data_IF_290042338507
#
_entry.id   IF_290042338507
#
_cell.length_a   1.000
_cell.length_b   1.000
_cell.length_c   1.000
_cell.angle_alpha   90.00
_cell.angle_beta   90.00
_cell.angle_gamma   90.00
#
_symmetry.space_group_name_H-M   'P 1'
#
loop_
_entity.id
_entity.type
_entity.pdbx_description
1 polymer ?
#
# COMPACT_ATOMS: atom_id res chain seq x y z
N UNK A 1 54.15 -16.67 24.88
CA UNK A 1 54.29 -15.74 24.72
C UNK A 1 52.95 -14.67 23.93
N UNK A 2 52.19 -13.87 24.47
CA UNK A 2 51.23 -13.66 23.61
C UNK A 2 51.43 -11.95 23.43
N UNK A 3 50.91 -11.18 22.78
CA UNK A 3 49.89 -10.10 22.43
C UNK A 3 50.15 -8.70 23.24
N UNK A 4 51.21 -7.93 23.12
CA UNK A 4 50.60 -6.62 23.43
C UNK A 4 50.38 -6.08 21.90
N UNK A 5 49.30 -5.51 21.51
CA UNK A 5 49.06 -4.35 20.76
C UNK A 5 47.99 -3.39 20.69
N UNK A 6 48.31 -2.32 21.82
CA UNK A 6 47.50 -1.28 22.08
C UNK A 6 47.19 -0.38 20.60
N UNK A 7 45.75 -0.39 20.32
CA UNK A 7 45.47 0.41 19.33
C UNK A 7 44.95 1.80 19.92
N UNK A 8 45.49 2.96 19.20
CA UNK A 8 45.02 4.77 19.91
C UNK A 8 43.78 4.88 19.33
N UNK A 9 42.69 4.99 20.18
CA UNK A 9 41.61 6.33 20.00
C UNK A 9 42.34 7.54 20.03
N UNK A 10 42.34 7.98 18.83
CA UNK A 10 42.39 9.72 18.49
C UNK A 10 41.15 10.27 17.55
N UNK A 11 40.35 10.77 17.92
CA UNK A 11 39.24 11.52 18.09
C UNK A 11 39.39 13.07 16.96
N UNK A 12 39.46 13.10 15.56
CA UNK A 12 39.67 14.36 15.26
C UNK A 12 38.09 14.84 14.22
N UNK A 13 37.93 15.95 14.93
CA UNK A 13 36.84 16.82 14.29
C UNK A 13 36.99 18.24 14.42
N UNK A 14 37.25 18.34 12.94
CA UNK A 14 37.43 19.67 12.85
C UNK A 14 37.35 19.05 11.23
N UNK A 15 35.79 19.83 10.73
CA UNK A 15 35.20 21.58 10.65
C UNK A 15 35.79 21.91 9.31
N UNK A 16 35.09 21.78 8.14
CA UNK A 16 35.17 22.58 6.81
C UNK A 16 33.85 23.17 5.92
N UNK A 17 33.78 24.60 5.66
CA UNK A 17 32.96 24.74 5.48
C UNK A 17 33.33 26.02 4.39
N UNK A 18 32.30 25.89 3.09
CA UNK A 18 32.18 26.72 2.11
C UNK A 18 31.20 26.14 1.29
N UNK A 19 30.13 27.67 1.02
CA UNK A 19 29.96 28.91 0.13
C UNK A 19 30.16 27.98 -1.64
N UNK A 20 29.12 27.73 -2.13
CA UNK A 20 29.23 28.38 -2.83
C UNK A 20 27.50 29.06 -3.38
N UNK A 21 27.86 30.38 -4.02
CA UNK A 21 26.57 31.38 -3.87
C UNK A 21 26.60 31.81 -5.82
N UNK A 22 25.46 31.51 -6.49
CA UNK A 22 25.12 32.24 -7.93
C UNK A 22 23.90 31.79 -8.29
N UNK A 23 23.33 32.15 -8.68
CA UNK A 23 23.28 33.56 -9.34
C UNK A 23 21.32 33.65 -9.75
N UNK A 24 21.21 35.08 -9.97
CA UNK A 24 19.94 35.80 -9.66
C UNK A 24 19.11 35.53 -11.36
N UNK A 25 17.67 35.48 -11.12
CA UNK A 25 16.46 35.96 -12.25
C UNK A 25 15.22 36.07 -11.79
N UNK A 26 15.10 37.41 -11.82
CA UNK A 26 13.55 37.84 -11.88
C UNK A 26 13.09 38.27 -13.36
N UNK A 27 12.32 39.23 -13.67
CA UNK A 27 11.05 39.90 -13.12
C UNK A 27 9.65 39.87 -13.91
N UNK A 28 8.76 40.81 -13.70
CA UNK A 28 8.22 41.30 -12.47
C UNK A 28 6.21 41.50 -13.18
N UNK A 29 5.53 41.76 -12.23
CA UNK A 29 4.72 43.02 -12.17
C UNK A 29 3.89 42.87 -11.29
N UNK A 30 3.13 44.45 -10.53
CA UNK A 30 2.65 44.57 -9.40
C UNK A 30 1.04 45.69 -10.25
N UNK A 31 0.04 45.95 -9.43
CA UNK A 31 -0.31 46.49 -8.18
C UNK A 31 -1.24 46.54 -7.27
N UNK A 32 -1.08 46.98 -5.80
CA UNK A 32 -1.98 48.06 -4.89
C UNK A 32 -3.75 47.91 -4.98
N UNK A 33 -3.99 48.41 -3.50
CA UNK A 33 -3.49 49.08 -2.48
C UNK A 33 -4.72 48.91 -1.20
N UNK A 34 -5.30 49.77 -0.62
CA UNK A 34 -4.71 49.36 0.84
C UNK A 34 -5.78 49.20 1.92
N UNK A 35 -5.24 50.01 3.54
CA UNK A 35 -6.29 50.27 4.29
C UNK A 35 -6.68 48.52 5.14
N UNK A 36 -6.60 48.53 6.56
CA UNK A 36 -6.48 49.33 7.63
C UNK A 36 -6.77 48.35 9.45
N UNK A 37 -6.05 48.54 10.74
CA UNK A 37 -5.30 49.33 10.95
C UNK A 37 -4.13 48.61 12.05
N UNK A 38 -3.82 49.57 12.74
CA UNK A 38 -2.81 49.87 14.07
C UNK A 38 -3.31 49.01 15.24
N UNK A 39 -2.91 48.22 16.15
CA UNK A 39 -3.05 48.76 17.98
C UNK A 39 -1.40 47.82 18.33
N UNK A 40 -0.83 48.85 19.12
CA UNK A 40 -0.07 48.31 19.83
C UNK A 40 0.43 48.11 21.32
N UNK A 41 0.34 47.73 22.15
CA UNK A 41 0.55 47.21 23.84
C UNK A 41 2.20 46.01 24.11
N UNK A 42 2.67 46.85 24.10
CA UNK A 42 3.78 46.64 25.23
C UNK A 42 3.60 47.05 26.97
N UNK A 43 3.62 46.22 27.89
CA UNK A 43 3.99 46.91 28.87
C UNK A 43 5.43 46.51 29.69
N UNK A 44 6.58 47.49 29.75
CA UNK A 44 7.82 47.33 30.50
C UNK A 44 7.75 46.93 31.99
N UNK A 45 8.45 46.54 32.63
CA UNK A 45 8.48 46.35 33.80
C UNK A 45 10.05 46.99 34.12
N UNK A 46 9.91 48.05 35.23
CA UNK A 46 11.45 48.75 35.27
C UNK A 46 12.40 48.01 36.02
N UNK A 47 13.86 48.16 36.09
CA UNK A 47 14.40 48.37 37.28
C UNK A 47 14.59 48.97 38.29
N UNK A 48 14.43 49.45 39.52
CA UNK A 48 15.22 50.26 40.67
C UNK A 48 15.12 49.71 41.92
N UNK A 49 16.95 50.15 42.17
CA UNK A 49 17.36 49.65 43.76
C UNK A 49 16.69 50.53 44.71
N UNK A 50 17.12 49.68 46.04
CA UNK A 50 16.99 50.43 47.39
C UNK A 50 18.70 49.98 47.65
N UNK A 51 19.15 52.26 48.31
CA UNK A 51 20.74 51.62 48.29
C UNK A 51 20.55 51.94 50.11
N UNK A 52 21.49 51.58 50.39
CA UNK A 52 22.36 52.34 52.20
C UNK A 52 21.63 52.83 53.26
N UNK A 53 22.20 51.99 53.99
CA UNK A 53 22.87 52.39 54.84
C UNK A 53 23.61 51.96 56.26
N UNK A 54 24.27 52.22 56.93
CA UNK A 54 24.45 51.98 58.74
C UNK A 54 25.02 50.80 59.09
N UNK A 55 27.09 50.99 58.67
CA UNK A 55 27.83 50.33 59.95
C UNK A 55 27.71 51.15 61.13
N UNK A 56 27.81 50.69 62.33
CA UNK A 56 29.24 49.97 62.64
C UNK A 56 28.71 49.35 63.66
N UNK A 57 30.48 47.96 64.03
CA UNK A 57 31.52 47.90 65.25
C UNK A 57 30.54 46.60 65.81
N UNK A 58 30.46 45.83 66.80
CA UNK A 58 32.17 45.39 67.52
C UNK A 58 32.27 43.64 67.48
N UNK A 59 33.30 44.26 67.47
CA UNK A 59 34.30 42.51 68.01
C UNK A 59 34.18 41.38 67.55
N UNK A 60 35.16 40.65 67.10
CA UNK A 60 35.33 38.71 67.16
C UNK A 60 34.79 38.18 67.98
N UNK A 61 34.82 36.69 67.14
CA UNK A 61 35.32 35.77 68.05
C UNK A 61 35.13 34.06 67.33
N UNK A 62 36.38 33.29 66.86
CA UNK A 62 36.02 31.96 66.14
C UNK A 62 36.03 31.85 65.14
N UNK A 63 36.71 32.11 64.14
CA UNK A 63 36.81 31.47 62.62
C UNK A 63 37.28 29.72 62.88
N UNK A 64 35.93 29.17 63.70
CA UNK A 64 36.17 27.66 63.56
C UNK A 64 35.86 27.38 61.98
N UNK A 65 36.90 27.17 61.56
CA UNK A 65 36.42 26.52 60.10
C UNK A 65 36.19 24.97 59.88
N UNK A 66 35.28 24.72 60.22
CA UNK A 66 34.48 23.24 59.90
C UNK A 66 34.34 23.11 58.95
N UNK A 67 35.34 22.55 58.16
CA UNK A 67 35.51 21.83 57.32
C UNK A 67 34.38 20.73 57.24
N UNK A 68 33.20 20.60 55.61
CA UNK A 68 32.58 19.99 55.98
C UNK A 68 33.12 18.59 55.90
N UNK A 69 33.36 17.62 56.86
CA UNK A 69 33.79 16.28 57.22
C UNK A 69 33.27 15.66 56.25
N UNK A 70 33.97 15.33 54.59
CA UNK A 70 33.12 14.76 53.66
C UNK A 70 33.02 13.76 53.93
N UNK A 71 32.14 12.68 54.13
CA UNK A 71 31.88 11.14 54.74
C UNK A 71 33.04 10.68 53.59
N UNK A 72 33.56 9.88 54.48
CA UNK A 72 34.21 9.02 53.32
C UNK A 72 33.57 7.74 52.92
N UNK A 73 32.53 8.51 51.96
CA UNK A 73 31.73 6.80 51.49
C UNK A 73 32.50 5.98 50.44
N UNK A 74 33.13 5.01 51.39
CA UNK A 74 33.66 4.03 50.46
C UNK A 74 32.84 3.42 48.77
N UNK A 75 33.45 4.08 48.17
CA UNK A 75 33.09 4.03 46.46
C UNK A 75 33.24 2.25 46.34
N UNK A 76 32.00 1.41 46.88
CA UNK A 76 32.08 0.14 46.42
C UNK A 76 32.44 -0.14 44.68
N UNK A 77 33.59 -0.22 44.32
CA UNK A 77 33.95 -0.74 43.09
C UNK A 77 33.52 -1.14 42.41
N UNK A 78 33.22 -2.41 43.14
CA UNK A 78 32.36 -3.95 42.89
C UNK A 78 30.91 -3.59 42.58
N UNK A 79 30.20 -2.50 43.46
CA UNK A 79 28.70 -2.36 43.35
C UNK A 79 28.88 -1.51 42.05
N UNK A 80 29.84 -0.34 41.75
CA UNK A 80 29.53 0.42 40.52
C UNK A 80 30.25 -0.35 39.43
N UNK A 81 30.94 -1.09 39.52
CA UNK A 81 31.25 -1.85 38.27
C UNK A 81 30.39 -2.90 38.08
N UNK A 82 29.50 -3.59 38.42
CA UNK A 82 28.57 -4.21 38.24
C UNK A 82 27.19 -3.45 37.65
N UNK A 83 26.85 -2.26 37.98
CA UNK A 83 26.23 -1.21 37.31
C UNK A 83 26.88 -0.92 36.28
N UNK A 84 27.66 -0.64 35.74
CA UNK A 84 28.31 -0.29 34.37
C UNK A 84 28.15 -1.74 33.39
N UNK A 85 28.62 -2.46 33.72
CA UNK A 85 27.95 -4.22 33.74
C UNK A 85 26.05 -4.30 32.54
N UNK A 86 25.56 -4.28 33.49
CA UNK A 86 24.15 -4.23 33.66
C UNK A 86 23.63 -3.05 32.51
N UNK A 87 24.09 -1.62 32.63
CA UNK A 87 23.54 -0.61 31.80
C UNK A 87 24.51 -0.99 30.27
N UNK A 88 25.06 -1.54 30.11
CA UNK A 88 25.85 -2.27 28.86
C UNK A 88 25.13 -2.92 28.10
N UNK A 89 24.55 -4.18 28.81
CA UNK A 89 23.80 -5.03 28.41
C UNK A 89 22.41 -4.63 28.43
N UNK A 90 21.82 -3.45 29.06
CA UNK A 90 20.66 -2.69 28.55
C UNK A 90 20.26 -2.34 27.44
N UNK A 91 20.93 -1.35 27.26
CA UNK A 91 21.23 -0.48 25.87
C UNK A 91 21.41 -1.50 24.66
N UNK A 92 21.93 -2.61 25.03
CA UNK A 92 22.36 -3.79 23.98
C UNK A 92 20.89 -4.39 23.41
N UNK A 93 19.84 -4.88 24.72
CA UNK A 93 18.78 -5.43 24.66
C UNK A 93 17.92 -4.31 23.87
N UNK A 94 17.96 -2.99 24.49
CA UNK A 94 17.20 -1.84 23.76
C UNK A 94 17.64 -2.12 22.14
N UNK A 95 18.76 -2.10 21.37
CA UNK A 95 19.08 -1.59 20.53
C UNK A 95 18.46 -2.85 19.48
N UNK A 96 18.90 -4.28 20.02
CA UNK A 96 18.17 -5.37 19.51
C UNK A 96 16.74 -5.73 19.50
N UNK A 97 16.10 -5.17 20.12
CA UNK A 97 14.50 -5.36 20.48
C UNK A 97 14.09 -4.00 19.46
N UNK A 98 15.03 -2.92 19.05
CA UNK A 98 14.14 -2.17 18.27
C UNK A 98 14.85 -2.74 16.79
N UNK A 99 15.62 -3.09 16.94
CA UNK A 99 16.11 -3.77 15.39
C UNK A 99 14.85 -4.77 14.84
N UNK A 100 14.40 -5.97 15.88
CA UNK A 100 13.85 -6.87 15.66
C UNK A 100 12.43 -6.34 15.47
N UNK A 101 12.37 -5.49 16.19
CA UNK A 101 10.31 -4.78 15.89
C UNK A 101 10.80 -4.24 14.65
N UNK A 102 11.86 -3.02 14.22
CA UNK A 102 11.60 -2.97 12.71
C UNK A 102 11.11 -3.86 11.59
N UNK A 103 12.62 -5.06 11.88
CA UNK A 103 12.07 -5.83 10.87
C UNK A 103 10.26 -6.54 11.07
N UNK A 104 10.10 -6.37 11.82
CA UNK A 104 8.43 -7.07 12.00
C UNK A 104 7.67 -6.24 11.62
N UNK A 105 7.86 -5.04 11.98
CA UNK A 105 6.85 -3.94 11.19
C UNK A 105 7.40 -3.84 9.62
N UNK A 106 8.38 -4.32 8.83
CA UNK A 106 8.75 -4.00 7.72
C UNK A 106 7.83 -5.00 6.79
N UNK A 107 8.44 -6.42 7.31
CA UNK A 107 7.18 -7.84 7.18
C UNK A 107 5.81 -7.83 7.11
N UNK A 108 5.29 -6.85 7.70
CA UNK A 108 4.14 -6.70 8.03
C UNK A 108 3.59 -5.77 7.26
N UNK A 109 4.30 -4.51 7.17
CA UNK A 109 3.91 -3.28 6.00
C UNK A 109 3.94 -4.09 3.99
N UNK A 110 4.79 -5.23 4.02
CA UNK A 110 4.47 -5.02 2.76
C UNK A 110 3.17 -5.41 1.58
N UNK A 111 2.28 -6.27 2.50
CA UNK A 111 1.29 -7.54 1.91
C UNK A 111 0.39 -6.33 1.16
N UNK A 112 0.04 -5.33 1.77
CA UNK A 112 -1.07 -3.83 1.40
C UNK A 112 -0.63 -3.68 -0.25
N UNK A 113 0.71 -3.46 -0.65
CA UNK A 113 1.15 -2.73 -1.76
C UNK A 113 1.19 -3.49 -3.08
N UNK A 114 0.82 -5.10 -2.96
CA UNK A 114 1.14 -5.49 -4.20
C UNK A 114 0.05 -6.07 -4.70
N UNK A 115 0.14 -5.24 -5.95
CA UNK A 115 -1.72 -5.69 -6.77
C UNK A 115 -0.90 -6.79 -8.02
N UNK A 116 -1.84 -7.63 -7.79
CA UNK A 116 -1.43 -8.82 -8.58
C UNK A 116 -2.18 -8.89 -9.90
N UNK A 117 -1.99 -9.32 -10.69
CA UNK A 117 -2.74 -9.15 -12.28
C UNK A 117 -3.30 -10.79 -12.12
N UNK A 118 -4.67 -10.34 -12.11
CA UNK A 118 -5.30 -11.72 -11.88
C UNK A 118 -6.11 -12.19 -12.56
N UNK A 119 -6.88 -13.19 -13.17
CA UNK A 119 -7.54 -13.82 -14.30
C UNK A 119 -8.98 -13.66 -13.52
N UNK A 120 -10.65 -13.33 -14.24
CA UNK A 120 -11.88 -13.78 -13.28
C UNK A 120 -11.90 -15.58 -12.43
N UNK A 121 -11.40 -16.66 -13.70
CA UNK A 121 -11.34 -17.52 -12.69
C UNK A 121 -10.21 -17.89 -11.77
N UNK A 122 -9.28 -17.32 -12.00
CA UNK A 122 -7.90 -17.36 -10.79
C UNK A 122 -8.33 -16.49 -9.55
N UNK A 123 -9.35 -15.22 -9.70
CA UNK A 123 -9.52 -14.00 -8.77
C UNK A 123 -10.53 -14.49 -7.64
N UNK A 124 -11.61 -15.79 -8.47
CA UNK A 124 -12.72 -16.37 -7.49
C UNK A 124 -11.85 -17.93 -6.89
N UNK A 125 -11.09 -18.68 -7.51
CA UNK A 125 -10.22 -19.31 -6.68
C UNK A 125 -9.22 -18.75 -5.45
N UNK A 126 -8.31 -17.84 -5.77
CA UNK A 126 -7.49 -17.07 -4.89
C UNK A 126 -8.50 -16.18 -3.67
N UNK A 127 -10.02 -15.78 -4.26
CA UNK A 127 -10.40 -15.13 -2.92
C UNK A 127 -11.70 -16.56 -2.04
N UNK A 128 -11.60 -17.31 -3.09
CA UNK A 128 -12.19 -19.07 -1.62
C UNK A 128 -11.23 -19.29 -0.98
N UNK A 129 -10.03 -19.51 -1.37
CA UNK A 129 -8.66 -19.78 -0.50
C UNK A 129 -8.50 -18.68 0.28
N UNK A 130 -8.47 -17.10 0.22
CA UNK A 130 -7.96 -16.52 1.00
C UNK A 130 -9.16 -15.12 0.83
N UNK A 131 -10.15 -15.03 1.85
CA UNK A 131 -10.68 -13.63 1.58
C UNK A 131 -10.33 -12.50 2.05
N UNK A 132 -9.13 -11.96 1.71
CA UNK A 132 -8.54 -10.79 1.98
C UNK A 132 -9.28 -9.56 1.05
N UNK A 133 -9.03 -8.22 2.15
CA UNK A 133 -9.52 -7.11 1.25
C UNK A 133 -8.26 -6.79 0.69
N UNK A 134 -7.33 -7.51 -0.10
CA UNK A 134 -6.43 -7.06 -1.01
C UNK A 134 -6.79 -6.21 -2.04
N UNK A 135 -6.43 -5.54 -2.65
CA UNK A 135 -6.75 -4.30 -4.25
C UNK A 135 -6.21 -5.83 -5.27
N UNK A 136 -6.78 -5.90 -6.50
CA UNK A 136 -6.64 -7.19 -7.44
C UNK A 136 -6.76 -6.36 -8.57
N UNK A 137 -5.40 -6.46 -9.82
CA UNK A 137 -6.22 -6.29 -11.42
C UNK A 137 -6.48 -7.20 -12.01
N UNK A 138 -7.65 -7.65 -11.86
CA UNK A 138 -8.56 -7.98 -13.32
C UNK A 138 -8.49 -7.66 -14.24
N UNK A 139 -7.71 -8.41 -14.97
CA UNK A 139 -7.25 -8.53 -16.69
C UNK A 139 -8.47 -9.92 -17.30
N UNK A 140 -8.91 -9.33 -18.46
CA UNK A 140 -9.54 -10.45 -18.91
C UNK A 140 -10.34 -9.80 -20.65
N UNK A 141 -10.73 -10.13 -21.27
CA UNK A 141 -11.60 -9.76 -22.71
C UNK A 141 -13.25 -8.72 -21.56
N UNK A 142 -13.46 -7.92 -22.27
CA UNK A 142 -15.15 -7.23 -22.29
C UNK A 142 -15.80 -8.06 -23.07
N UNK A 143 -16.83 -9.01 -22.75
CA UNK A 143 -17.93 -9.36 -23.48
C UNK A 143 -18.79 -8.61 -24.42
N UNK A 144 -18.79 -8.62 -25.44
CA UNK A 144 -19.75 -8.00 -26.51
C UNK A 144 -21.08 -7.88 -26.08
N UNK A 145 -21.80 -6.88 -25.72
CA UNK A 145 -23.24 -6.19 -26.01
C UNK A 145 -23.31 -6.57 -24.09
N UNK A 146 -22.19 -6.61 -23.50
CA UNK A 146 -22.64 -6.33 -21.98
C UNK A 146 -22.65 -4.91 -21.32
N UNK A 147 -22.00 -4.11 -22.13
CA UNK A 147 -21.96 -2.55 -21.27
C UNK A 147 -23.56 -2.49 -21.29
N UNK A 148 -23.50 -2.01 -20.00
CA UNK A 148 -25.17 -1.64 -19.52
C UNK A 148 -24.83 -0.29 -18.42
N UNK A 149 -25.44 0.84 -18.75
CA UNK A 149 -25.60 2.32 -17.81
C UNK A 149 -26.94 1.74 -17.73
N UNK A 150 -26.81 1.73 -15.64
CA UNK A 150 -28.01 1.48 -14.95
C UNK A 150 -28.76 3.04 -14.92
N UNK A 151 -29.52 3.50 -15.74
CA UNK A 151 -30.61 4.92 -15.13
C UNK A 151 -30.91 5.10 -13.93
N UNK A 152 -30.53 4.36 -12.75
CA UNK A 152 -30.60 4.78 -11.55
C UNK A 152 -29.13 5.55 -10.82
N UNK A 153 -28.28 4.94 -11.44
CA UNK A 153 -26.86 5.72 -10.98
C UNK A 153 -25.73 5.89 -11.70
N UNK A 154 -25.03 6.52 -11.86
CA UNK A 154 -23.79 7.04 -12.51
C UNK A 154 -22.82 5.93 -12.73
N UNK A 155 -23.30 4.42 -12.45
CA UNK A 155 -22.50 3.36 -12.35
C UNK A 155 -22.28 2.82 -13.58
N UNK A 156 -21.25 2.14 -14.16
CA UNK A 156 -21.35 1.26 -15.38
C UNK A 156 -20.81 -0.21 -14.99
N UNK A 157 -21.63 -0.75 -15.51
CA UNK A 157 -21.86 -2.48 -15.75
C UNK A 157 -21.17 -3.08 -16.46
N UNK A 158 -20.56 -3.65 -16.69
CA UNK A 158 -19.69 -4.79 -17.90
C UNK A 158 -19.39 -6.14 -17.63
N UNK A 159 -19.35 -7.37 -18.19
CA UNK A 159 -18.56 -8.37 -18.20
C UNK A 159 -17.05 -8.31 -18.59
N UNK A 160 -16.57 -9.26 -17.80
CA UNK A 160 -14.98 -9.16 -17.97
C UNK A 160 -15.02 -10.85 -18.27
N UNK A 161 -14.28 -11.65 -19.25
CA UNK A 161 -14.38 -13.49 -19.32
C UNK A 161 -12.84 -13.55 -19.82
N UNK A 162 -12.49 -14.84 -19.72
CA UNK A 162 -11.15 -15.70 -19.48
C UNK A 162 -11.52 -16.64 -20.56
N UNK A 163 -12.99 -16.22 -21.48
CA UNK A 163 -13.05 -17.62 -22.13
C UNK A 163 -13.87 -18.83 -21.30
N UNK A 164 -13.31 -18.79 -20.15
CA UNK A 164 -13.52 -20.08 -19.27
C UNK A 164 -14.83 -19.29 -18.32
N UNK A 165 -14.62 -18.49 -17.48
CA UNK A 165 -14.95 -17.92 -16.61
C UNK A 165 -15.67 -16.21 -17.00
N UNK A 166 -16.85 -15.86 -16.87
CA UNK A 166 -17.39 -14.39 -16.80
C UNK A 166 -17.94 -13.77 -15.55
N UNK A 167 -17.07 -12.75 -15.14
CA UNK A 167 -17.58 -11.84 -13.78
C UNK A 167 -18.19 -10.48 -14.41
N UNK A 168 -19.07 -10.15 -13.55
CA UNK A 168 -19.51 -8.74 -13.67
C UNK A 168 -18.51 -7.75 -12.88
N UNK A 169 -18.39 -7.06 -13.33
CA UNK A 169 -17.80 -5.69 -12.70
C UNK A 169 -18.30 -4.44 -13.02
N UNK A 170 -18.18 -3.59 -11.71
CA UNK A 170 -19.16 -2.68 -11.90
C UNK A 170 -18.29 -1.54 -11.35
N UNK A 171 -18.17 -0.30 -11.82
CA UNK A 171 -16.65 0.82 -12.13
C UNK A 171 -18.10 2.19 -11.54
N UNK A 172 -17.70 2.96 -10.91
CA UNK A 172 -18.37 4.25 -11.06
C UNK A 172 -17.65 5.19 -11.71
N UNK A 173 -18.55 6.42 -12.82
CA UNK A 173 -18.21 7.16 -13.45
C UNK A 173 -17.93 6.59 -14.99
N UNK A 174 -17.13 7.30 -16.04
CA UNK A 174 -16.96 7.21 -17.10
C UNK A 174 -16.06 6.13 -17.45
N UNK A 175 -15.97 5.43 -18.54
CA UNK A 175 -15.19 4.59 -18.58
C UNK A 175 -14.08 5.44 -19.98
N UNK A 176 -13.04 5.01 -19.91
CA UNK A 176 -11.77 5.86 -20.75
C UNK A 176 -12.51 5.42 -22.26
N UNK A 177 -11.72 6.54 -23.33
CA UNK A 177 -12.07 6.12 -24.50
C UNK A 177 -11.89 5.19 -25.41
N UNK A 178 -10.54 4.45 -24.69
CA UNK A 178 -10.13 3.50 -25.23
C UNK A 178 -10.91 1.96 -24.99
N UNK A 179 -11.66 1.82 -23.87
CA UNK A 179 -12.65 1.14 -23.62
C UNK A 179 -13.73 0.75 -25.14
N UNK A 180 -13.20 -0.69 -25.84
CA UNK A 180 -14.12 -1.41 -26.21
C UNK A 180 -14.26 -2.57 -25.78
N UNK A 181 -15.61 -2.90 -26.13
CA UNK A 181 -16.36 -4.49 -26.33
C UNK A 181 -15.20 -5.60 -26.83
N UNK A 182 -15.31 -6.81 -26.80
CA UNK A 182 -14.19 -7.24 -27.44
C UNK A 182 -12.52 -7.69 -27.35
N UNK A 183 -12.39 -5.87 -26.63
CA UNK A 183 -10.80 -5.72 -26.09
C UNK A 183 -10.97 -6.31 -24.75
N UNK A 184 -8.75 -6.62 -25.04
CA UNK A 184 -8.41 -6.40 -23.57
C UNK A 184 -8.59 -5.70 -22.32
N UNK A 185 -8.86 -5.44 -21.39
CA UNK A 185 -9.20 -4.63 -20.12
C UNK A 185 -8.46 -4.97 -18.96
N UNK A 186 -7.75 -3.93 -18.08
CA UNK A 186 -7.74 -4.45 -16.81
C UNK A 186 -8.37 -3.58 -15.98
N UNK A 187 -9.07 -3.83 -15.00
CA UNK A 187 -10.21 -3.17 -13.78
C UNK A 187 -9.12 -3.54 -12.46
N UNK A 188 -9.04 -2.45 -11.89
CA UNK A 188 -8.74 -2.20 -10.29
C UNK A 188 -9.19 -2.23 -9.75
N UNK A 189 -9.84 -2.92 -8.41
CA UNK A 189 -10.70 -3.06 -7.71
C UNK A 189 -10.53 -4.03 -6.87
N UNK A 190 -11.67 -4.51 -6.19
CA UNK A 190 -12.28 -5.48 -5.11
C UNK A 190 -13.32 -6.32 -5.22
N UNK A 191 -13.09 -7.49 -4.78
CA UNK A 191 -13.90 -9.10 -4.81
C UNK A 191 -15.23 -8.35 -3.84
N UNK A 192 -16.59 -8.52 -4.30
CA UNK A 192 -17.32 -8.29 -3.46
C UNK A 192 -18.27 -9.50 -3.57
N UNK A 193 -19.30 -10.27 -2.56
CA UNK A 193 -20.02 -11.03 -2.43
C UNK A 193 -21.50 -10.32 -3.12
N UNK A 194 -22.46 -10.69 -3.86
CA UNK A 194 -23.61 -10.20 -4.10
C UNK A 194 -24.31 -10.29 -2.69
N UNK A 195 -25.05 -9.15 -2.44
CA UNK A 195 -25.96 -9.41 -1.48
C UNK A 195 -27.17 -9.12 -2.49
N UNK A 196 -28.55 -9.65 -1.71
CA UNK A 196 -29.61 -9.65 -2.25
C UNK A 196 -30.37 -8.44 -3.59
N UNK A 197 -30.03 -7.62 -2.44
CA UNK A 197 -30.45 -6.12 -3.25
C UNK A 197 -30.10 -5.93 -4.70
N UNK A 198 -28.99 -6.00 -4.46
CA UNK A 198 -27.86 -5.74 -5.55
C UNK A 198 -28.38 -7.15 -6.66
N UNK A 199 -28.66 -8.04 -6.66
CA UNK A 199 -29.40 -9.14 -7.76
C UNK A 199 -30.66 -7.93 -8.28
N UNK A 200 -31.22 -7.72 -7.33
CA UNK A 200 -32.89 -6.97 -7.94
C UNK A 200 -32.20 -6.15 -8.84
N UNK A 201 -31.42 -4.78 -8.47
CA UNK A 201 -30.87 -3.67 -8.78
C UNK A 201 -30.54 -4.10 -10.15
N UNK A 202 -29.37 -5.12 -10.16
CA UNK A 202 -28.80 -5.62 -11.21
C UNK A 202 -29.63 -6.35 -12.65
N UNK A 203 -31.03 -6.33 -12.40
CA UNK A 203 -31.89 -6.36 -13.64
C UNK A 203 -31.32 -5.91 -14.62
N UNK A 204 -30.82 -6.38 -15.46
CA UNK A 204 -31.88 -5.99 -16.97
C UNK A 204 -30.74 -6.72 -17.98
N UNK A 205 -31.50 -7.13 -19.05
CA UNK A 205 -30.93 -7.91 -20.56
C UNK A 205 -29.55 -7.80 -21.03
N UNK A 206 -29.17 -8.68 -21.24
CA UNK A 206 -28.15 -8.97 -22.11
C UNK A 206 -26.86 -9.16 -21.89
N UNK A 207 -25.95 -9.51 -20.35
CA UNK A 207 -25.43 -10.03 -19.43
C UNK A 207 -25.62 -11.70 -19.65
N UNK A 208 -24.34 -12.28 -20.11
CA UNK A 208 -24.12 -13.64 -20.55
C UNK A 208 -24.72 -14.52 -18.75
N UNK A 209 -25.38 -15.51 -19.05
CA UNK A 209 -25.89 -16.31 -18.16
C UNK A 209 -24.79 -16.94 -17.40
N UNK A 210 -23.88 -16.88 -17.50
CA UNK A 210 -22.90 -17.62 -17.04
C UNK A 210 -22.18 -16.38 -16.00
N UNK A 211 -21.99 -14.88 -16.25
CA UNK A 211 -21.44 -14.50 -15.49
C UNK A 211 -23.00 -13.75 -14.82
N UNK A 212 -24.08 -14.39 -14.55
CA UNK A 212 -25.42 -14.74 -13.54
C UNK A 212 -25.19 -15.53 -12.51
N UNK A 213 -24.78 -16.50 -13.13
CA UNK A 213 -23.98 -17.46 -12.08
C UNK A 213 -22.93 -17.30 -10.96
N UNK A 214 -22.69 -16.28 -11.01
CA UNK A 214 -21.16 -15.75 -9.89
C UNK A 214 -22.10 -15.22 -8.52
N UNK A 215 -21.54 -15.63 -7.49
CA UNK A 215 -21.48 -15.49 -5.91
C UNK A 215 -21.20 -14.26 -5.62
N UNK A 216 -20.50 -13.46 -7.05
CA UNK A 216 -19.60 -12.20 -6.43
C UNK A 216 -19.21 -11.22 -7.50
N UNK A 217 -19.12 -10.46 -7.59
CA UNK A 217 -18.71 -9.41 -8.30
C UNK A 217 -17.78 -8.16 -8.02
N UNK A 218 -17.20 -7.68 -9.34
CA UNK A 218 -15.76 -6.79 -9.15
C UNK A 218 -16.31 -6.03 -9.14
N UNK A 219 -15.91 -4.59 -7.77
CA UNK A 219 -16.11 -3.16 -7.42
C UNK A 219 -14.90 -2.59 -8.63
N UNK A 220 -14.56 -2.39 -9.31
CA UNK A 220 -13.68 -1.71 -10.21
C UNK A 220 -13.22 -0.07 -9.59
N UNK A 221 -12.51 0.29 -9.15
CA UNK A 221 -12.15 1.94 -8.69
C UNK A 221 -11.60 2.58 -9.73
N UNK A 222 -10.88 2.08 -10.63
CA UNK A 222 -10.16 2.49 -12.06
C UNK A 222 -10.14 1.27 -12.99
N UNK A 223 -10.45 1.22 -14.67
CA UNK A 223 -10.69 0.81 -15.25
C UNK A 223 -9.50 1.45 -16.18
N UNK A 224 -8.41 0.66 -16.81
CA UNK A 224 -7.09 0.20 -17.51
C UNK A 224 -7.69 0.07 -18.80
N UNK A 225 -8.35 0.54 -20.44
CA UNK A 225 -8.07 0.73 -21.39
C UNK A 225 -7.45 0.68 -22.12
N UNK A 226 -6.09 -0.04 -22.66
CA UNK A 226 -5.33 0.24 -24.22
C UNK A 226 -5.51 -0.49 -25.07
N UNK A 227 -5.06 0.68 -26.15
CA UNK A 227 -5.47 -0.01 -27.55
C UNK A 227 -4.63 -1.43 -28.10
N UNK A 228 -3.49 -1.85 -27.40
CA UNK A 228 -2.62 -2.69 -27.57
C UNK A 228 -2.90 -3.88 -26.96
N UNK A 229 -3.34 -5.05 -27.67
CA UNK A 229 -3.07 -6.72 -27.31
C UNK A 229 -1.84 -6.66 -26.31
N UNK A 230 -0.61 -5.65 -26.44
CA UNK A 230 0.55 -6.12 -26.76
C UNK A 230 0.96 -5.70 -25.19
N UNK A 231 -0.58 -4.71 -24.30
CA UNK A 231 0.13 -4.55 -23.60
C UNK A 231 -0.96 -5.36 -21.65
N UNK A 232 -2.05 -6.39 -22.45
CA UNK A 232 -2.43 -7.48 -21.77
C UNK A 232 -1.16 -8.07 -20.70
N UNK A 233 -1.34 -8.18 -19.17
CA UNK A 233 0.03 -8.66 -18.82
C UNK A 233 0.01 -9.95 -18.92
N UNK A 234 1.35 -10.81 -18.76
CA UNK A 234 2.01 -11.68 -18.93
C UNK A 234 1.35 -12.89 -18.72
N UNK A 235 0.78 -12.91 -17.10
CA UNK A 235 0.17 -13.74 -16.53
C UNK A 235 -1.04 -14.39 -17.23
N UNK A 236 -2.01 -12.74 -17.62
CA UNK A 236 -3.85 -13.03 -18.00
C UNK A 236 -3.36 -13.53 -19.57
N UNK A 237 -2.13 -13.28 -20.19
CA UNK A 237 -2.21 -13.59 -21.41
C UNK A 237 -1.88 -14.96 -21.56
N UNK A 238 -1.18 -15.41 -20.66
CA UNK A 238 -0.84 -17.27 -20.75
C UNK A 238 -1.96 -17.78 -20.00
N UNK A 239 -2.92 -17.26 -19.47
CA UNK A 239 -4.18 -18.11 -18.66
C UNK A 239 -5.06 -18.12 -19.90
N UNK A 240 -5.33 -16.48 -20.68
CA UNK A 240 -6.17 -16.99 -22.16
C UNK A 240 -5.73 -17.81 -23.08
N UNK A 241 -4.50 -17.65 -23.26
CA UNK A 241 -4.20 -18.79 -23.95
C UNK A 241 -4.41 -20.27 -24.04
N UNK A 242 -3.77 -20.54 -22.53
CA UNK A 242 -4.39 -21.93 -21.82
C UNK A 242 -6.14 -21.94 -22.39
N UNK A 243 -6.74 -21.11 -21.70
CA UNK A 243 -8.05 -21.11 -22.10
C UNK A 243 -8.42 -21.74 -23.46
N UNK A 244 -8.31 -20.73 -24.50
CA UNK A 244 -8.85 -20.67 -26.16
C UNK A 244 -7.96 -22.10 -26.59
N UNK A 245 -6.94 -23.06 -25.54
CA UNK A 245 -6.44 -24.42 -26.37
C UNK A 245 -7.74 -25.24 -25.67
N UNK A 246 -7.35 -25.52 -24.33
CA UNK A 246 -8.71 -25.89 -23.55
C UNK A 246 -10.16 -26.22 -24.52
N UNK A 247 -10.38 -24.95 -24.56
CA UNK A 247 -11.64 -24.99 -25.81
C UNK A 247 -11.66 -25.90 -26.98
N UNK A 248 -10.50 -25.19 -27.69
CA UNK A 248 -10.47 -26.13 -29.20
C UNK A 248 -10.00 -27.26 -28.73
N UNK A 249 -9.41 -28.43 -27.95
CA UNK A 249 -9.31 -29.50 -27.53
C UNK A 249 -10.17 -29.95 -27.40
N UNK A 250 -11.78 -29.26 -26.41
CA UNK A 250 -12.65 -29.78 -26.07
C UNK A 250 -14.01 -29.66 -27.20
N UNK A 251 -13.91 -28.77 -28.12
CA UNK A 251 -14.40 -29.14 -29.55
C UNK A 251 -14.12 -30.35 -30.57
N UNK A 252 -12.49 -30.73 -30.32
CA UNK A 252 -12.13 -31.56 -31.34
C UNK A 252 -12.77 -33.02 -30.49
N UNK A 253 -12.90 -33.16 -29.41
CA UNK A 253 -13.32 -34.06 -28.94
C UNK A 253 -15.01 -34.26 -28.98
N UNK A 254 -15.96 -33.23 -28.85
CA UNK A 254 -17.28 -32.75 -29.32
C UNK A 254 -17.31 -33.88 -30.65
N UNK A 255 -16.48 -33.29 -31.31
CA UNK A 255 -16.68 -33.28 -33.41
C UNK A 255 -16.09 -34.88 -32.96
N UNK A 256 -15.80 -35.35 -32.69
CA UNK A 256 -14.73 -36.70 -32.76
C UNK A 256 -15.60 -38.02 -32.29
N UNK A 257 -16.50 -37.17 -31.15
CA UNK A 257 -17.72 -38.16 -30.58
C UNK A 257 -18.65 -38.14 -31.18
N UNK A 258 -19.38 -36.85 -31.60
CA UNK A 258 -19.79 -37.33 -32.88
C UNK A 258 -20.07 -38.26 -34.33
N UNK A 259 -18.63 -38.14 -34.63
CA UNK A 259 -18.37 -38.53 -35.94
C UNK A 259 -18.14 -40.57 -35.25
N UNK A 260 -18.03 -40.93 -34.00
CA UNK A 260 -18.30 -42.41 -33.62
C UNK A 260 -19.62 -42.38 -33.29
N UNK A 261 -20.65 -41.63 -33.11
CA UNK A 261 -21.82 -42.03 -32.19
C UNK A 261 -22.29 -41.71 -33.83
N UNK A 262 -22.09 -41.47 -34.88
CA UNK A 262 -22.98 -41.27 -36.33
C UNK A 262 -22.46 -42.70 -36.57
N UNK A 263 -21.15 -42.95 -36.80
CA UNK A 263 -21.13 -44.06 -37.14
C UNK A 263 -21.66 -45.76 -36.79
N UNK A 264 -21.75 -45.63 -35.30
CA UNK A 264 -22.75 -46.61 -34.61
C UNK A 264 -24.05 -47.01 -34.64
N UNK A 265 -25.17 -45.86 -35.29
CA UNK A 265 -26.00 -46.44 -35.89
C UNK A 265 -26.44 -47.42 -36.56
N UNK A 266 -27.66 -48.29 -36.53
CA UNK A 266 -27.64 -49.20 -37.06
C UNK A 266 -28.11 -48.86 -38.44
N UNK A 267 -27.61 -49.87 -39.51
CA UNK A 267 -28.44 -49.52 -40.83
C UNK A 267 -29.68 -50.14 -41.19
N UNK A 268 -30.69 -48.89 -40.97
CA UNK A 268 -32.23 -49.36 -40.94
C UNK A 268 -32.31 -50.42 -42.50
N UNK A 269 -31.80 -51.32 -43.10
CA UNK A 269 -32.30 -51.72 -44.29
C UNK A 269 -33.49 -51.48 -44.50
N UNK A 270 -34.45 -50.91 -45.87
CA UNK A 270 -35.68 -50.48 -46.45
C UNK A 270 -35.93 -51.97 -46.69
N UNK A 271 -37.36 -52.56 -45.43
CA UNK A 271 -37.89 -53.46 -46.32
C UNK A 271 -38.51 -53.38 -47.41
N UNK A 272 -38.14 -53.26 -48.13
CA UNK A 272 -38.82 -53.69 -49.77
C UNK A 272 -40.15 -54.92 -49.41
N UNK A 273 -41.50 -54.32 -49.59
CA UNK A 273 -42.71 -55.34 -49.90
C UNK A 273 -42.95 -55.01 -51.17
#
# INVERSE_FOLDING_TARGET
MAASLALKFRSNLIRTASLFRHSLRQPPFQPSPPLIASFSITPSIPLNPPTWSSLPIHRFLSTSRRQPSRPKKTVDIGARARQLQTRRLWTYVLTFAAMAGFVVVVLNSFPDQLVFYVTPTDLLEKYKNNPTKAKFRLGGLVLEGSVVYPSSSPDVEFVVTDLITDMVVRHQGSLPDLFREGHSVVAEGFVKPFTDEIKKDTSLKNVSAKARSGEYYFLATDVLAKHDEKYMPKEVAAAIEKNKKILKDKKILEDKKILEEASSLPEVKPSIS
#
